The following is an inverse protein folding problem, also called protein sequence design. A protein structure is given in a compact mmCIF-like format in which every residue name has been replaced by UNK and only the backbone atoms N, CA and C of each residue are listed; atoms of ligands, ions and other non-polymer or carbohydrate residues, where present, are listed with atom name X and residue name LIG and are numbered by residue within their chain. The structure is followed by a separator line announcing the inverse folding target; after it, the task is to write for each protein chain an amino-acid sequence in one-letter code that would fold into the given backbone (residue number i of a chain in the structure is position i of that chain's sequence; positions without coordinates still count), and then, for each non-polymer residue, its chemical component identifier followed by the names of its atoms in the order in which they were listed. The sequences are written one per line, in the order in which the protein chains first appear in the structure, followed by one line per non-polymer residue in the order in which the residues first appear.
data_IF_618966926043
#
_entry.id   IF_618966926043
#
_cell.length_a   1.000
_cell.length_b   1.000
_cell.length_c   1.000
_cell.angle_alpha   90.00
_cell.angle_beta   90.00
_cell.angle_gamma   90.00
#
_symmetry.space_group_name_H-M   'P 1'
#
loop_
_entity.id
_entity.type
_entity.pdbx_description
1 polymer ?
#
# COMPACT_ATOMS: atom_id res chain seq x y z
N UNK A 1 2.09 -13.61 28.24
CA UNK A 1 1.77 -12.52 28.00
C UNK A 1 2.28 -11.23 27.16
N UNK A 2 1.66 -11.03 25.81
CA UNK A 2 2.04 -10.19 24.83
C UNK A 2 2.43 -9.10 25.22
N UNK A 3 3.05 -8.67 25.98
CA UNK A 3 3.34 -7.25 26.33
C UNK A 3 3.14 -6.40 24.80
N UNK A 4 2.24 -5.16 25.30
CA UNK A 4 1.94 -4.40 24.65
C UNK A 4 2.80 -3.91 23.15
N UNK A 5 2.78 -4.80 21.94
CA UNK A 5 3.32 -4.66 21.04
C UNK A 5 2.35 -3.59 20.03
N UNK A 6 3.09 -2.68 19.78
CA UNK A 6 2.28 -1.74 18.66
C UNK A 6 2.47 -2.80 17.61
N UNK A 7 1.14 -3.08 17.12
CA UNK A 7 0.33 -3.60 16.06
C UNK A 7 0.02 -2.19 14.76
N UNK A 8 0.79 -1.59 14.30
CA UNK A 8 0.35 -0.96 13.64
C UNK A 8 0.01 -1.73 11.89
N UNK A 9 -1.07 -0.73 11.06
CA UNK A 9 -1.45 -0.75 9.83
C UNK A 9 -1.14 0.74 9.51
N UNK A 10 0.23 0.47 8.30
CA UNK A 10 0.87 1.54 7.65
C UNK A 10 0.42 1.43 6.00
N UNK A 11 -0.15 2.46 5.60
CA UNK A 11 -0.91 2.99 4.64
C UNK A 11 0.10 3.12 3.17
N UNK A 12 -0.10 3.66 2.45
CA UNK A 12 0.84 3.80 1.28
C UNK A 12 -0.36 5.05 0.82
N UNK A 13 0.41 6.35 0.77
CA UNK A 13 -0.30 7.41 0.14
C UNK A 13 0.12 8.23 -0.69
N UNK A 14 -0.37 8.46 -2.19
CA UNK A 14 0.20 9.22 -3.33
C UNK A 14 -0.42 10.50 -3.83
N UNK A 15 -1.01 11.01 -2.76
CA UNK A 15 -2.19 12.22 -2.80
C UNK A 15 -3.26 12.48 -1.60
N UNK A 16 -3.62 13.57 -1.53
CA UNK A 16 -4.57 14.01 -0.94
C UNK A 16 -5.69 13.01 -0.27
N UNK A 17 -6.42 12.30 -1.87
CA UNK A 17 -7.18 11.45 -2.48
C UNK A 17 -6.56 10.28 -1.34
N UNK A 18 -5.95 9.12 -1.61
CA UNK A 18 -5.38 8.72 -0.88
C UNK A 18 -4.95 8.14 0.78
N UNK A 19 -4.73 9.99 1.17
CA UNK A 19 -4.30 10.20 2.68
C UNK A 19 -5.94 10.22 3.06
N UNK A 20 -6.96 10.61 2.59
CA UNK A 20 -8.41 10.30 3.71
C UNK A 20 -8.44 9.35 3.07
N UNK A 21 -8.49 8.38 2.15
CA UNK A 21 -9.24 7.20 2.25
C UNK A 21 -8.33 5.97 3.24
N UNK A 22 -6.86 6.32 3.46
CA UNK A 22 -6.40 5.72 4.14
C UNK A 22 -6.62 5.66 5.49
N UNK A 23 -6.51 7.07 5.88
CA UNK A 23 -6.91 7.18 7.58
C UNK A 23 -8.97 6.64 7.76
N UNK A 24 -9.16 7.34 6.93
CA UNK A 24 -11.16 6.82 7.60
C UNK A 24 -11.36 5.34 7.12
N UNK A 25 -10.40 4.41 6.65
CA UNK A 25 -10.35 3.04 6.79
C UNK A 25 -9.21 2.62 7.26
N UNK A 26 -9.08 3.15 8.76
CA UNK A 26 -8.47 3.10 9.77
C UNK A 26 -6.80 2.72 9.59
N UNK A 27 -6.09 3.14 8.88
CA UNK A 27 -4.39 3.41 8.95
C UNK A 27 -4.30 3.57 10.25
N UNK A 28 -2.95 2.62 10.73
CA UNK A 28 -2.59 3.65 12.12
C UNK A 28 -1.20 4.66 11.40
N UNK A 29 -0.88 4.74 10.42
CA UNK A 29 0.19 5.79 10.19
C UNK A 29 -0.11 5.37 8.57
N UNK A 30 0.46 6.72 8.12
CA UNK A 30 0.90 6.24 6.20
C UNK A 30 2.23 6.28 6.06
N UNK A 31 2.53 6.17 4.79
CA UNK A 31 3.60 6.72 4.20
C UNK A 31 3.66 7.35 3.01
N UNK A 32 4.48 8.87 2.78
CA UNK A 32 4.20 9.29 1.17
C UNK A 32 5.65 9.96 0.85
N UNK A 33 5.73 10.76 -0.11
CA UNK A 33 6.84 10.85 -0.88
C UNK A 33 6.58 12.17 -1.25
N UNK A 34 7.64 13.08 -0.62
CA UNK A 34 8.03 14.54 -1.32
C UNK A 34 8.53 14.65 -2.68
N UNK A 35 8.38 15.77 -2.96
CA UNK A 35 9.04 16.19 -4.07
C UNK A 35 10.29 15.83 -4.75
N UNK A 36 11.24 15.34 -3.52
CA UNK A 36 12.72 14.97 -3.89
C UNK A 36 12.89 13.67 -2.70
N UNK A 37 13.86 12.48 -3.41
CA UNK A 37 14.57 11.72 -2.54
C UNK A 37 13.29 10.71 -2.35
N UNK A 38 12.36 10.24 -2.81
CA UNK A 38 11.29 9.45 -3.15
C UNK A 38 11.79 7.99 -3.96
N UNK A 39 11.57 6.97 -4.14
CA UNK A 39 11.30 5.88 -4.89
C UNK A 39 10.37 5.82 -6.21
N UNK A 40 9.60 6.81 -5.67
CA UNK A 40 8.05 7.04 -6.92
C UNK A 40 7.80 8.26 -7.13
N UNK A 41 9.09 9.03 -7.62
CA UNK A 41 8.75 10.59 -8.39
C UNK A 41 7.92 10.72 -9.09
N UNK A 42 7.81 9.84 -10.04
CA UNK A 42 6.58 9.60 -10.93
C UNK A 42 5.03 9.83 -10.42
N UNK A 43 4.65 9.27 -9.24
CA UNK A 43 3.72 8.98 -8.71
C UNK A 43 3.18 10.99 -7.97
N UNK A 44 2.45 11.76 -8.16
CA UNK A 44 2.05 13.13 -7.36
C UNK A 44 2.73 12.67 -6.09
N UNK A 45 3.69 14.00 -5.76
CA UNK A 45 4.45 14.01 -5.01
C UNK A 45 3.96 15.51 -3.66
N UNK A 46 4.16 15.43 -2.64
CA UNK A 46 3.70 16.27 -1.68
C UNK A 46 4.72 17.32 -1.56
N UNK A 47 4.47 18.51 -1.98
CA UNK A 47 5.75 19.93 -1.69
C UNK A 47 5.01 20.15 -0.43
N UNK A 48 5.67 21.26 0.35
CA UNK A 48 6.05 22.00 1.58
C UNK A 48 4.31 21.78 2.11
N UNK A 49 3.56 22.62 1.49
CA UNK A 49 2.16 23.19 1.55
C UNK A 49 1.48 21.63 2.22
N UNK A 50 1.16 20.97 0.81
CA UNK A 50 0.54 19.58 1.00
C UNK A 50 0.83 19.09 1.98
N UNK A 51 2.13 18.62 2.19
CA UNK A 51 3.13 17.92 3.44
C UNK A 51 2.74 18.02 4.72
N UNK A 52 2.61 19.76 4.71
CA UNK A 52 2.42 20.30 6.01
C UNK A 52 0.18 19.73 6.23
N UNK A 53 -0.15 19.98 5.32
CA UNK A 53 -1.74 19.83 5.46
C UNK A 53 -1.96 18.55 5.46
N UNK A 54 -1.42 17.13 5.35
CA UNK A 54 -1.34 15.66 5.05
C UNK A 54 -0.80 15.56 6.98
N UNK A 55 0.36 16.24 6.87
CA UNK A 55 0.49 16.03 8.73
C UNK A 55 -0.55 16.47 9.53
N UNK A 56 -1.01 17.66 9.27
CA UNK A 56 -2.24 18.17 10.47
C UNK A 56 -3.36 17.20 10.26
N UNK A 57 -3.96 16.81 9.06
CA UNK A 57 -5.23 15.95 8.60
C UNK A 57 -4.70 14.64 9.47
N UNK A 58 -3.21 13.75 9.50
CA UNK A 58 -3.74 12.44 10.79
C UNK A 58 -3.11 13.09 11.80
N UNK A 59 -2.69 13.94 12.25
CA UNK A 59 -2.66 14.45 13.41
C UNK A 59 -3.93 14.59 14.42
N UNK A 60 -4.90 15.12 13.72
CA UNK A 60 -5.89 15.58 13.89
C UNK A 60 -6.97 13.66 14.31
N UNK A 61 -6.12 13.32 13.91
CA UNK A 61 -7.29 11.72 14.17
C UNK A 61 -6.19 10.97 14.87
N UNK A 62 -4.84 11.40 15.93
CA UNK A 62 -4.48 11.09 16.12
C UNK A 62 -3.04 9.53 15.68
N UNK A 63 -2.75 9.94 13.99
CA UNK A 63 -2.46 9.28 13.05
C UNK A 63 -0.58 9.72 12.87
N UNK A 64 0.21 9.25 12.38
CA UNK A 64 1.23 9.61 12.19
C UNK A 64 1.95 9.32 10.16
N UNK A 65 2.50 9.90 10.00
CA UNK A 65 2.75 10.39 8.76
C UNK A 65 4.53 10.32 8.61
N UNK A 66 4.79 9.60 7.44
CA UNK A 66 6.45 8.78 7.78
C UNK A 66 6.54 9.30 6.08
N UNK A 67 7.67 10.10 5.79
CA UNK A 67 7.83 10.68 4.87
C UNK A 67 9.25 9.53 4.08
N UNK A 68 8.88 9.20 2.89
CA UNK A 68 10.15 8.62 2.17
C UNK A 68 11.11 9.47 1.50
N UNK A 69 12.87 8.74 2.20
CA UNK A 69 13.78 9.38 1.52
C UNK A 69 14.93 8.60 1.59
N UNK A 70 14.09 7.61 0.66
CA UNK A 70 14.54 6.37 0.07
C UNK A 70 15.07 6.04 -1.22
N UNK A 71 15.64 7.11 -1.78
CA UNK A 71 16.36 6.76 -3.14
C UNK A 71 18.39 6.67 -2.84
N UNK A 72 18.87 6.62 -3.68
CA UNK A 72 20.11 6.30 -3.49
C UNK A 72 20.52 7.87 -4.51
N UNK A 73 20.73 8.79 -3.65
CA UNK A 73 21.32 10.50 -4.54
C UNK A 73 22.55 10.63 -4.72
N UNK A 74 22.92 10.97 -5.63
CA UNK A 74 23.54 11.39 -6.09
C UNK A 74 24.74 12.49 -5.74
N UNK A 75 25.81 13.11 -5.83
CA UNK A 75 26.94 14.07 -5.06
C UNK A 75 26.00 15.19 -5.41
N UNK A 76 25.33 15.55 -6.66
CA UNK A 76 24.51 16.56 -7.19
C UNK A 76 23.20 17.13 -6.84
N UNK A 77 22.74 15.79 -6.17
CA UNK A 77 21.23 15.74 -5.29
C UNK A 77 21.16 16.28 -3.84
N UNK A 78 22.55 15.27 -3.27
CA UNK A 78 22.78 15.25 -1.69
C UNK A 78 23.04 16.52 -1.55
N UNK A 79 23.45 17.49 -1.39
CA UNK A 79 23.32 19.17 -1.49
C UNK A 79 21.75 19.84 -1.12
N UNK A 80 20.96 18.91 -1.79
CA UNK A 80 19.21 20.18 -1.25
C UNK A 80 18.92 18.81 0.18
N UNK A 81 19.51 17.87 0.62
CA UNK A 81 18.50 17.29 1.29
C UNK A 81 18.41 17.71 2.71
N UNK A 82 19.57 18.92 3.19
CA UNK A 82 19.32 19.63 4.61
C UNK A 82 17.83 20.82 4.49
N UNK A 83 17.64 21.49 3.08
CA UNK A 83 16.29 21.69 3.19
C UNK A 83 15.03 20.62 3.19
N UNK A 84 15.10 19.92 2.50
CA UNK A 84 14.43 18.59 2.31
C UNK A 84 13.92 17.93 3.92
N UNK A 85 14.97 18.32 4.69
CA UNK A 85 14.73 17.81 6.04
C UNK A 85 14.07 18.64 7.04
N UNK A 86 14.35 20.53 6.86
CA UNK A 86 13.91 21.33 6.91
C UNK A 86 12.17 21.23 7.21
N UNK A 87 12.18 21.36 5.87
CA UNK A 87 10.15 20.97 4.97
C UNK A 87 9.73 20.04 6.16
N UNK A 88 10.02 18.93 5.73
CA UNK A 88 9.83 17.25 6.58
C UNK A 88 9.72 18.16 8.30
N UNK A 89 10.78 18.59 8.87
CA UNK A 89 10.23 19.47 10.53
C UNK A 89 9.44 19.86 10.06
N UNK A 90 9.36 21.27 9.61
CA UNK A 90 8.32 21.84 9.37
C UNK A 90 6.56 21.74 9.24
N UNK A 91 6.70 20.56 8.27
CA UNK A 91 5.32 20.05 8.55
C UNK A 91 4.82 19.34 9.61
N UNK A 92 5.84 18.83 10.10
CA UNK A 92 5.80 18.34 11.28
C UNK A 92 5.35 16.23 10.98
N UNK A 93 6.38 15.98 9.80
CA UNK A 93 6.76 14.59 9.65
C UNK A 93 7.42 14.04 10.93
N UNK A 94 6.54 12.55 11.35
CA UNK A 94 6.57 11.69 12.61
C UNK A 94 8.27 10.91 12.56
N UNK A 95 8.57 10.58 10.93
CA UNK A 95 9.64 10.02 10.74
C UNK A 95 9.79 9.83 9.61
N UNK A 96 11.67 9.96 9.43
CA UNK A 96 12.07 9.67 7.58
C UNK A 96 12.32 8.24 7.58
N UNK A 97 12.05 7.63 5.99
CA UNK A 97 12.11 6.24 5.59
C UNK A 97 13.51 6.57 4.75
N UNK A 98 14.60 6.03 5.39
CA UNK A 98 16.47 6.43 4.39
C UNK A 98 16.86 4.77 4.30
N UNK A 99 17.43 4.45 3.40
CA UNK A 99 17.99 3.47 2.69
C UNK A 99 19.26 3.72 2.91
N UNK A 100 20.30 5.03 2.29
CA UNK A 100 21.24 5.22 2.25
C UNK A 100 22.21 5.94 3.36
N UNK A 101 23.61 5.38 4.09
CA UNK A 101 23.97 5.67 5.30
C UNK A 101 24.35 6.79 5.22
N UNK A 102 24.66 7.58 4.19
CA UNK A 102 24.94 9.29 3.80
C UNK A 102 23.30 10.22 4.69
N UNK A 103 22.78 9.28 3.55
CA UNK A 103 21.21 10.02 3.92
C UNK A 103 20.61 9.89 5.29
N UNK A 104 21.09 8.95 6.14
CA UNK A 104 20.70 8.65 7.69
C UNK A 104 21.66 9.86 8.48
N UNK A 105 22.55 9.54 8.20
CA UNK A 105 24.03 10.27 8.75
C UNK A 105 23.33 12.13 8.87
N UNK A 106 22.76 12.36 7.46
CA UNK A 106 22.46 13.62 7.30
C UNK A 106 21.14 13.99 8.07
N UNK A 107 20.35 13.16 7.77
CA UNK A 107 19.17 13.34 8.81
C UNK A 107 19.12 13.38 10.03
N UNK A 108 20.33 12.58 10.92
CA UNK A 108 20.91 12.86 12.15
C UNK A 108 21.03 14.15 12.76
N UNK A 109 21.90 14.52 11.57
CA UNK A 109 22.98 15.62 11.72
C UNK A 109 21.86 17.41 11.69
N UNK A 110 20.54 17.32 10.65
CA UNK A 110 20.01 17.86 10.96
C UNK A 110 18.57 18.56 11.82
N UNK A 111 18.20 16.85 12.07
CA UNK A 111 16.96 16.75 12.89
C UNK A 111 17.66 15.39 13.68
N UNK A 112 18.27 16.04 14.95
CA UNK A 112 18.61 15.23 15.56
C UNK A 112 17.41 14.27 16.48
N UNK A 113 16.22 14.89 16.29
CA UNK A 113 15.17 14.21 17.11
C UNK A 113 14.11 13.22 16.39
N UNK A 114 14.65 13.66 14.90
CA UNK A 114 13.58 12.77 14.18
C UNK A 114 13.78 11.57 14.07
N UNK A 115 12.99 10.54 14.35
CA UNK A 115 12.58 8.75 13.91
C UNK A 115 13.34 8.53 12.32
N UNK A 116 14.24 7.29 12.35
CA UNK A 116 14.54 7.10 11.36
C UNK A 116 13.93 5.86 11.11
N UNK A 117 13.16 5.31 10.16
CA UNK A 117 12.93 3.88 9.97
C UNK A 117 14.10 3.63 8.38
N UNK A 118 14.81 2.74 8.60
CA UNK A 118 15.99 1.82 7.78
C UNK A 118 14.51 1.43 6.38
N UNK A 119 14.34 2.06 5.34
CA UNK A 119 13.72 1.29 4.02
C UNK A 119 14.27 -0.26 3.69
N UNK A 120 13.35 -1.59 3.68
CA UNK A 120 13.63 -2.72 2.92
C UNK A 120 14.81 -2.52 1.60
N UNK A 121 15.17 -1.25 0.99
CA UNK A 121 16.22 -1.28 0.41
C UNK A 121 17.36 -1.09 0.97
N UNK A 122 17.39 -0.80 2.02
CA UNK A 122 18.83 -1.28 2.71
C UNK A 122 19.37 -2.93 2.70
N UNK A 123 18.34 -3.73 2.30
CA UNK A 123 18.89 -5.06 2.44
C UNK A 123 18.84 -5.78 3.66
N UNK A 124 18.08 -5.24 4.42
CA UNK A 124 18.69 -6.12 6.24
C UNK A 124 17.85 -7.26 5.84
N UNK A 125 18.43 -9.03 6.22
CA UNK A 125 17.88 -9.85 6.20
C UNK A 125 18.95 -10.73 7.09
N UNK A 126 19.55 -9.93 8.23
CA UNK A 126 20.01 -10.59 9.69
C UNK A 126 19.91 -9.52 10.56
N UNK A 127 19.89 -9.90 12.04
CA UNK A 127 20.03 -9.29 13.50
C UNK A 127 21.18 -8.45 13.34
N UNK A 128 22.31 -8.58 12.72
CA UNK A 128 23.37 -7.76 13.21
C UNK A 128 23.19 -6.76 12.15
N UNK A 129 23.24 -6.92 10.84
CA UNK A 129 22.95 -5.61 9.96
C UNK A 129 21.71 -4.73 10.91
N UNK A 130 20.40 -5.32 10.90
CA UNK A 130 19.54 -4.61 12.30
C UNK A 130 20.03 -3.80 13.33
N UNK A 131 21.29 -4.47 14.47
CA UNK A 131 21.46 -4.00 15.22
C UNK A 131 22.40 -2.99 15.13
N UNK A 132 22.99 -2.97 13.84
CA UNK A 132 23.93 -2.09 13.61
C UNK A 132 23.47 -0.32 13.56
N UNK A 133 22.09 -0.58 12.45
CA UNK A 133 21.44 0.49 12.25
C UNK A 133 20.56 0.91 13.63
N UNK A 134 20.49 0.04 14.36
CA UNK A 134 19.82 0.50 15.99
C UNK A 134 20.78 1.06 16.56
N UNK A 135 22.08 0.94 16.20
CA UNK A 135 23.43 1.39 17.13
C UNK A 135 23.03 2.71 16.36
N UNK A 136 23.07 2.90 15.03
CA UNK A 136 23.13 3.96 14.78
C UNK A 136 22.27 5.55 15.11
N UNK A 137 21.35 4.84 15.69
CA UNK A 137 19.66 5.35 15.97
C UNK A 137 18.50 5.01 15.56
N UNK A 138 18.57 4.34 14.32
CA UNK A 138 17.22 3.95 13.67
C UNK A 138 16.27 3.98 15.01
N UNK A 139 14.96 3.61 14.87
CA UNK A 139 13.93 3.78 15.27
C UNK A 139 12.86 2.35 15.01
N UNK A 140 13.13 2.04 13.51
CA UNK A 140 12.65 1.14 12.85
C UNK A 140 13.56 0.06 11.99
N UNK A 141 13.32 -0.73 11.94
CA UNK A 141 13.58 -1.73 10.47
C UNK A 141 13.05 -1.90 9.62
N UNK A 142 12.93 -1.82 8.33
CA UNK A 142 11.73 -2.36 7.43
C UNK A 142 12.72 -3.58 6.75
N UNK A 143 12.63 -5.02 6.63
CA UNK A 143 12.46 -6.10 6.61
C UNK A 143 13.20 -6.57 4.96
N UNK A 144 13.97 -6.92 4.63
CA UNK A 144 13.81 -7.20 3.46
C UNK A 144 12.16 -8.41 2.64
N UNK A 145 12.20 -8.61 1.98
CA UNK A 145 10.69 -8.80 1.35
C UNK A 145 11.33 -10.40 0.99
N UNK A 146 12.26 -11.11 1.23
CA UNK A 146 12.96 -12.42 1.01
C UNK A 146 13.28 -13.44 2.13
N UNK A 147 12.60 -12.99 3.27
CA UNK A 147 12.68 -13.68 4.72
C UNK A 147 11.44 -14.34 5.13
N UNK A 148 11.61 -15.56 5.39
CA UNK A 148 10.93 -16.62 5.88
C UNK A 148 10.61 -16.17 7.86
N UNK A 149 9.28 -16.58 7.85
CA UNK A 149 8.62 -16.04 9.16
C UNK A 149 9.71 -16.56 10.39
N UNK A 150 10.34 -17.86 10.27
CA UNK A 150 11.20 -18.27 11.56
C UNK A 150 12.86 -17.12 11.11
N UNK A 151 13.09 -16.96 9.98
CA UNK A 151 14.26 -15.61 10.10
C UNK A 151 13.89 -14.70 10.69
N UNK A 152 12.66 -14.20 10.07
CA UNK A 152 12.01 -13.01 11.17
C UNK A 152 12.00 -12.73 12.49
N UNK A 153 11.52 -13.98 12.89
CA UNK A 153 11.88 -14.70 14.54
C UNK A 153 12.86 -14.20 15.18
N UNK A 154 13.85 -14.97 13.76
CA UNK A 154 15.32 -14.94 14.56
C UNK A 154 16.14 -13.71 15.22
N UNK A 155 15.43 -13.01 13.68
CA UNK A 155 16.00 -11.20 13.90
C UNK A 155 15.49 -10.90 15.16
N UNK A 156 13.81 -10.95 15.57
CA UNK A 156 13.10 -10.18 16.46
C UNK A 156 14.04 -10.94 17.87
N UNK A 157 14.60 -12.39 18.04
CA UNK A 157 15.02 -13.10 18.93
C UNK A 157 16.02 -12.08 20.04
N UNK A 158 17.45 -11.71 18.33
CA UNK A 158 18.76 -11.02 18.63
C UNK A 158 18.47 -9.81 18.56
N UNK A 159 17.58 -8.49 18.60
CA UNK A 159 17.58 -7.60 18.59
C UNK A 159 16.98 -6.67 19.36
N UNK A 160 16.72 -5.35 19.52
CA UNK A 160 16.84 -4.72 20.80
C UNK A 160 14.86 -4.76 21.24
N UNK A 161 14.30 -4.74 22.01
CA UNK A 161 12.83 -4.97 22.33
C UNK A 161 12.29 -3.39 21.71
N UNK A 162 13.05 -2.14 21.71
CA UNK A 162 12.85 -1.21 21.25
C UNK A 162 13.10 -0.91 19.63
N UNK A 163 13.66 -1.65 19.20
CA UNK A 163 14.04 -1.15 17.93
C UNK A 163 12.17 -2.12 17.46
N UNK A 164 11.43 -1.47 16.49
CA UNK A 164 10.53 -1.82 15.42
C UNK A 164 10.95 -2.47 14.58
N UNK A 165 10.00 -3.53 14.18
CA UNK A 165 10.88 -4.68 13.08
C UNK A 165 9.26 -4.41 11.91
N UNK A 166 9.51 -3.79 10.82
CA UNK A 166 8.54 -3.44 9.67
C UNK A 166 8.62 -4.43 8.53
N UNK A 167 7.18 -4.87 8.17
CA UNK A 167 7.39 -6.20 7.08
C UNK A 167 6.36 -5.44 5.88
N UNK A 168 6.59 -5.75 4.61
CA UNK A 168 5.62 -5.62 3.75
C UNK A 168 4.81 -7.00 4.22
N UNK A 169 3.41 -6.47 3.75
CA UNK A 169 2.55 -7.27 3.56
C UNK A 169 1.66 -7.76 2.75
N UNK A 170 1.28 -6.51 1.88
CA UNK A 170 0.27 -6.82 0.77
C UNK A 170 0.73 -5.78 0.03
N UNK A 171 0.60 -6.45 -2.03
CA UNK A 171 0.82 -5.75 -2.52
C UNK A 171 1.71 -6.17 -4.06
N UNK A 172 2.03 -5.62 -4.68
CA UNK A 172 3.45 -5.79 -5.26
C UNK A 172 4.52 -6.00 -5.07
N UNK A 173 5.15 -7.75 -5.80
CA UNK A 173 6.14 -7.64 -5.44
C UNK A 173 7.39 -7.34 -6.67
N UNK A 174 8.35 -7.06 -6.13
CA UNK A 174 9.54 -7.20 -6.88
C UNK A 174 10.08 -8.24 -7.56
N UNK A 175 10.56 -8.12 -8.97
CA UNK A 175 11.56 -9.45 -9.88
C UNK A 175 12.87 -9.33 -8.71
N UNK A 176 13.25 -7.73 -9.05
CA UNK A 176 14.82 -8.01 -7.92
C UNK A 176 14.86 -7.74 -6.38
N UNK A 177 15.96 -8.37 -6.01
CA UNK A 177 15.98 -8.62 -4.70
C UNK A 177 15.89 -6.88 -3.58
N UNK A 178 14.81 -7.17 -2.97
CA UNK A 178 14.70 -6.04 -2.19
C UNK A 178 14.40 -4.20 -3.33
N UNK A 179 13.90 -4.42 -4.63
CA UNK A 179 14.08 -3.22 -5.26
C UNK A 179 15.26 -2.64 -5.56
N UNK A 180 16.15 -2.80 -6.04
CA UNK A 180 17.33 -2.97 -6.21
C UNK A 180 17.91 -3.34 -7.70
N UNK A 181 17.34 -2.34 -8.65
CA UNK A 181 17.05 -3.13 -10.35
C UNK A 181 18.43 -2.32 -11.23
N UNK A 182 18.54 -2.76 -12.32
CA UNK A 182 19.10 -1.91 -13.16
C UNK A 182 18.54 -2.05 -14.60
N UNK A 183 17.39 -2.47 -14.48
CA UNK A 183 17.01 -3.23 -15.62
C UNK A 183 16.17 -2.14 -16.36
N UNK A 184 15.56 -1.01 -15.63
CA UNK A 184 14.85 -0.06 -16.16
C UNK A 184 16.38 0.95 -16.99
N UNK A 185 16.98 1.06 -15.71
CA UNK A 185 18.23 1.86 -16.52
C UNK A 185 19.07 1.48 -17.80
N UNK A 186 18.75 0.04 -18.07
CA UNK A 186 19.61 -0.30 -19.43
C UNK A 186 19.27 -0.66 -20.52
N UNK A 187 17.71 -0.85 -20.31
CA UNK A 187 16.54 -0.92 -21.39
C UNK A 187 16.29 0.35 -22.12
N UNK A 188 15.80 1.49 -20.55
CA UNK A 188 15.54 2.83 -21.41
C UNK A 188 16.23 4.13 -20.55
N UNK A 189 17.25 3.89 -20.15
CA UNK A 189 18.15 5.02 -19.27
C UNK A 189 17.21 5.73 -18.71
N UNK A 190 16.70 4.93 -17.56
CA UNK A 190 15.86 5.60 -16.06
C UNK A 190 16.23 4.83 -15.27
N UNK A 191 16.88 5.54 -14.38
CA UNK A 191 16.74 4.74 -12.78
C UNK A 191 16.00 4.37 -11.64
N UNK A 192 15.92 3.14 -11.58
CA UNK A 192 14.55 3.00 -10.72
C UNK A 192 15.05 2.82 -9.68
N UNK A 193 16.63 3.36 -9.31
CA UNK A 193 17.46 2.94 -7.83
C UNK A 193 16.82 4.57 -7.11
N UNK A 194 16.67 5.48 -8.27
CA UNK A 194 16.26 6.95 -8.71
C UNK A 194 15.32 6.95 -8.26
N UNK A 195 13.65 6.33 -8.16
CA UNK A 195 12.72 6.95 -8.51
C UNK A 195 12.00 6.72 -10.01
N UNK A 196 12.36 6.38 -10.86
CA UNK A 196 12.31 6.31 -12.23
C UNK A 196 11.76 4.97 -12.43
N UNK A 197 11.26 4.01 -12.10
CA UNK A 197 11.59 2.59 -12.57
C UNK A 197 10.16 2.57 -13.69
N UNK A 198 10.58 1.93 -14.80
CA UNK A 198 9.66 2.20 -16.24
C UNK A 198 8.90 0.98 -16.23
N UNK A 199 9.42 0.11 -15.24
CA UNK A 199 8.58 -1.56 -14.79
C UNK A 199 9.07 -2.35 -15.86
N UNK A 200 9.76 -2.40 -16.65
CA UNK A 200 10.12 -3.20 -17.47
C UNK A 200 10.07 -4.83 -17.51
N UNK A 201 10.47 -5.02 -16.50
CA UNK A 201 10.41 -6.65 -15.99
C UNK A 201 8.90 -6.87 -16.54
N UNK A 202 7.80 -5.79 -16.36
CA UNK A 202 6.29 -6.28 -17.07
C UNK A 202 6.21 -5.96 -18.58
N UNK A 203 6.92 -5.45 -19.06
CA UNK A 203 6.72 -5.18 -20.48
C UNK A 203 6.74 -7.15 -21.24
N UNK A 204 6.32 -6.89 -22.71
CA UNK A 204 6.33 -7.75 -23.61
C UNK A 204 7.58 -8.00 -24.39
N UNK A 205 8.31 -9.36 -24.16
CA UNK A 205 9.40 -9.66 -24.59
C UNK A 205 9.44 -11.18 -25.04
N UNK A 206 10.42 -11.14 -25.76
CA UNK A 206 10.50 -12.72 -26.47
C UNK A 206 11.53 -13.29 -25.78
N UNK A 207 12.22 -14.15 -25.07
CA UNK A 207 13.43 -14.73 -24.49
C UNK A 207 13.53 -16.16 -25.25
N UNK A 208 14.78 -16.16 -26.12
CA UNK A 208 15.29 -17.39 -26.73
C UNK A 208 16.53 -17.34 -26.02
N UNK A 209 16.91 -18.29 -25.61
CA UNK A 209 18.31 -18.48 -25.01
C UNK A 209 19.26 -19.74 -26.28
N UNK A 210 20.09 -19.03 -26.52
CA UNK A 210 21.07 -19.27 -27.50
C UNK A 210 21.86 -20.55 -28.18
N UNK A 211 21.58 -21.15 -26.88
CA UNK A 211 22.38 -23.01 -26.33
C UNK A 211 21.31 -23.44 -26.05
N UNK A 212 19.81 -23.47 -25.83
CA UNK A 212 18.62 -23.93 -26.22
C UNK A 212 17.45 -24.28 -26.52
N UNK A 213 17.87 -24.14 -27.82
CA UNK A 213 17.17 -24.21 -28.88
C UNK A 213 15.56 -24.64 -29.16
N UNK A 214 15.37 -25.76 -28.48
CA UNK A 214 14.32 -26.32 -28.19
C UNK A 214 13.57 -25.84 -26.86
N UNK A 215 14.14 -24.80 -25.59
CA UNK A 215 13.64 -24.57 -24.50
C UNK A 215 12.94 -23.25 -24.53
N UNK A 216 11.90 -22.83 -25.01
CA UNK A 216 11.08 -21.89 -24.89
C UNK A 216 10.81 -21.38 -23.39
N UNK A 217 10.71 -20.25 -22.52
CA UNK A 217 10.36 -20.04 -21.33
C UNK A 217 9.24 -19.49 -21.66
N UNK A 218 8.58 -20.15 -21.40
CA UNK A 218 6.75 -19.61 -21.63
C UNK A 218 6.69 -17.85 -21.52
N UNK A 219 6.57 -16.98 -22.21
CA UNK A 219 6.06 -15.66 -22.43
C UNK A 219 4.84 -15.42 -23.02
N UNK A 220 4.11 -15.33 -22.11
CA UNK A 220 2.67 -15.02 -22.12
C UNK A 220 2.71 -13.24 -23.16
N UNK A 221 1.58 -13.45 -23.98
CA UNK A 221 1.58 -12.40 -25.01
C UNK A 221 -0.09 -12.46 -24.60
N UNK A 222 -0.55 -10.91 -24.28
CA UNK A 222 -2.00 -10.72 -24.21
C UNK A 222 -2.22 -9.58 -25.10
N UNK A 223 -3.37 -9.26 -25.75
CA UNK A 223 -3.20 -7.62 -26.19
C UNK A 223 -2.56 -6.19 -25.79
N UNK A 224 -2.65 -6.47 -24.39
CA UNK A 224 -1.61 -5.62 -23.54
C UNK A 224 -0.02 -5.40 -23.75
N UNK A 225 0.06 -6.49 -23.69
CA UNK A 225 1.79 -7.08 -24.40
C UNK A 225 2.44 -8.06 -23.43
N UNK A 226 3.39 -8.78 -23.43
CA UNK A 226 4.30 -9.78 -23.68
C UNK A 226 5.30 -9.68 -21.72
N UNK A 227 4.63 -10.57 -20.86
CA UNK A 227 5.12 -10.37 -19.45
C UNK A 227 6.24 -11.65 -19.20
N UNK A 228 7.74 -11.14 -19.20
CA UNK A 228 8.58 -12.13 -18.60
C UNK A 228 8.94 -12.85 -17.47
N UNK A 229 8.79 -11.47 -16.35
CA UNK A 229 8.99 -12.09 -15.13
C UNK A 229 7.56 -11.23 -14.11
N UNK A 230 6.51 -11.38 -14.39
CA UNK A 230 5.54 -11.38 -13.45
C UNK A 230 5.01 -12.06 -12.47
N UNK A 231 5.82 -10.95 -11.40
CA UNK A 231 5.30 -11.99 -9.99
C UNK A 231 4.18 -11.54 -9.57
N UNK A 232 3.81 -12.42 -9.26
CA UNK A 232 2.32 -12.37 -8.50
C UNK A 232 2.52 -11.53 -6.95
N UNK A 233 0.84 -10.60 -6.59
CA UNK A 233 0.78 -9.89 -5.67
C UNK A 233 1.11 -10.44 -4.00
N UNK A 234 1.57 -10.01 -3.54
CA UNK A 234 2.02 -10.65 -1.70
C UNK A 234 0.06 -9.97 -1.44
N UNK A 235 0.08 -10.95 -0.60
CA UNK A 235 -1.23 -10.85 0.25
C UNK A 235 -1.04 -12.08 1.83
N UNK A 236 -1.10 -11.36 2.75
CA UNK A 236 -0.57 -11.98 4.32
C UNK A 236 -2.14 -11.74 4.96
N UNK A 237 -2.79 -11.09 4.86
CA UNK A 237 -4.18 -10.94 4.90
C UNK A 237 -4.25 -12.51 6.69
N UNK A 238 -4.54 -13.36 6.01
CA UNK A 238 -4.88 -14.70 6.69
C UNK A 238 -3.79 -15.42 7.26
N UNK A 239 -2.83 -14.59 7.65
CA UNK A 239 -1.10 -14.57 8.54
C UNK A 239 -1.08 -13.68 9.33
N UNK A 240 -1.90 -13.01 9.26
CA UNK A 240 -1.13 -11.41 10.50
C UNK A 240 -0.93 -12.34 11.99
N UNK A 241 -1.72 -13.12 12.36
CA UNK A 241 -1.12 -14.23 13.90
C UNK A 241 0.23 -14.13 13.22
N UNK A 242 0.57 -15.25 12.45
CA UNK A 242 2.01 -15.35 11.97
C UNK A 242 3.22 -14.56 11.98
N UNK A 243 2.90 -13.44 11.43
CA UNK A 243 3.43 -12.17 11.23
C UNK A 243 3.96 -11.29 12.85
N UNK A 244 2.82 -11.65 13.72
CA UNK A 244 2.54 -10.61 14.80
C UNK A 244 3.40 -11.44 15.71
N UNK A 245 3.54 -13.13 15.60
CA UNK A 245 3.71 -13.80 16.57
C UNK A 245 5.34 -13.91 16.48
N UNK A 246 5.40 -13.56 14.79
CA UNK A 246 7.16 -13.35 14.94
C UNK A 246 7.93 -12.44 14.99
N UNK A 247 7.23 -11.46 16.05
CA UNK A 247 7.52 -9.94 16.01
C UNK A 247 7.65 -8.91 15.21
N UNK A 248 6.67 -9.06 14.40
CA UNK A 248 6.64 -7.94 13.32
C UNK A 248 5.86 -6.60 14.04
N UNK A 249 6.41 -5.30 14.28
CA UNK A 249 5.58 -4.54 14.98
C UNK A 249 4.04 -3.62 13.98
N UNK A 250 4.83 -3.26 12.72
CA UNK A 250 4.26 -2.61 11.34
C UNK A 250 4.37 -3.44 10.32
N UNK A 251 3.32 -3.47 9.63
CA UNK A 251 2.06 -4.03 8.76
C UNK A 251 2.55 -3.12 7.37
N UNK A 252 3.16 -3.22 6.55
CA UNK A 252 2.95 -2.58 5.80
C UNK A 252 2.49 -2.78 3.85
N UNK A 253 1.73 -2.08 3.60
CA UNK A 253 0.87 -2.19 2.68
C UNK A 253 1.75 -1.46 1.45
N UNK A 254 1.70 -2.42 0.23
CA UNK A 254 2.72 -1.31 -0.76
C UNK A 254 1.56 -0.88 -1.45
N UNK A 255 1.48 0.11 -2.51
CA UNK A 255 0.58 0.77 -3.37
C UNK A 255 0.20 2.10 -3.67
N UNK A 256 1.47 3.12 -3.19
CA UNK A 256 1.26 4.33 -3.53
C UNK A 256 0.97 4.82 -4.82
N UNK A 257 1.06 4.17 -5.68
CA UNK A 257 1.07 4.09 -7.47
C UNK A 257 -0.90 3.30 -7.65
N UNK A 258 -1.52 3.29 -6.62
CA UNK A 258 -2.85 2.10 -6.44
C UNK A 258 -3.55 3.31 -6.53
N UNK A 259 -5.32 3.18 -6.76
CA UNK A 259 -5.97 4.06 -6.64
C UNK A 259 -6.51 4.22 -5.11
N UNK A 260 -7.23 5.59 -4.86
CA UNK A 260 -7.89 5.27 -3.69
C UNK A 260 -8.57 4.38 -3.18
N UNK A 261 -9.56 3.46 -3.96
CA UNK A 261 -10.32 2.70 -3.97
C UNK A 261 -9.45 1.46 -3.25
N UNK A 262 -8.35 1.12 -3.78
CA UNK A 262 -7.39 0.12 -3.24
C UNK A 262 -6.78 0.04 -1.95
N UNK A 263 -7.00 1.55 -1.80
CA UNK A 263 -6.06 2.18 -0.15
C UNK A 263 -7.37 1.85 0.55
N UNK A 264 -8.45 2.40 0.20
CA UNK A 264 -9.66 2.04 1.16
C UNK A 264 -9.65 0.19 1.67
N UNK A 265 -9.78 -0.16 0.36
CA UNK A 265 -10.10 -1.37 0.56
C UNK A 265 -9.59 -2.58 1.32
N UNK A 266 -7.96 -2.28 0.82
CA UNK A 266 -7.04 -2.81 1.53
C UNK A 266 -6.12 -2.47 2.85
N UNK A 267 -6.33 -1.60 3.43
CA UNK A 267 -6.26 -0.81 4.47
C UNK A 267 -7.46 -1.13 5.36
N UNK A 268 -8.70 -1.28 5.67
CA UNK A 268 -9.65 -1.65 5.79
C UNK A 268 -10.07 -3.01 6.40
N UNK A 269 -9.40 -4.12 5.09
CA UNK A 269 -8.99 -5.61 5.42
C UNK A 269 -7.87 -5.48 6.74
N UNK A 270 -6.73 -5.02 6.38
CA UNK A 270 -5.86 -5.44 7.54
C UNK A 270 -6.33 -4.55 8.87
N UNK A 271 -7.08 -3.62 8.80
CA UNK A 271 -7.62 -2.80 10.39
C UNK A 271 -8.23 -4.15 10.41
N UNK A 272 -9.59 -4.84 9.99
CA UNK A 272 -10.12 -4.97 10.51
C UNK A 272 -10.12 -6.39 11.23
N UNK A 273 -8.88 -6.86 10.26
CA UNK A 273 -7.72 -8.45 10.53
C UNK A 273 -6.80 -8.18 11.84
N UNK A 274 -6.76 -7.42 11.98
CA UNK A 274 -5.78 -6.60 13.03
C UNK A 274 -6.55 -6.51 14.34
N UNK A 275 -8.25 -6.03 14.66
CA UNK A 275 -8.54 -5.71 15.42
C UNK A 275 -9.46 -7.28 16.30
N UNK A 276 -9.43 -8.45 14.72
CA UNK A 276 -9.91 -9.61 15.39
C UNK A 276 -8.61 -10.04 16.27
N UNK A 277 -8.01 -10.24 15.43
CA UNK A 277 -6.78 -11.05 16.29
C UNK A 277 -6.41 -10.11 17.59
N UNK A 278 -6.20 -8.64 17.71
CA UNK A 278 -6.38 -8.07 19.05
C UNK A 278 -7.67 -8.29 20.13
N UNK A 279 -8.56 -8.86 19.53
CA UNK A 279 -9.90 -9.23 20.58
C UNK A 279 -9.41 -10.74 20.97
N UNK A 280 -9.17 -11.51 20.29
CA UNK A 280 -8.71 -12.74 20.52
C UNK A 280 -7.52 -13.41 19.74
N UNK A 281 -5.98 -13.28 20.31
CA UNK A 281 -5.00 -13.35 19.58
C UNK A 281 -4.78 -15.37 19.52
N UNK A 282 -5.78 -16.16 20.29
CA UNK A 282 -5.24 -17.31 20.36
C UNK A 282 -5.95 -18.40 19.62
N UNK A 283 -7.62 -17.91 19.10
CA UNK A 283 -8.77 -18.19 18.03
C UNK A 283 -8.68 -17.55 16.45
N UNK A 284 -7.32 -16.83 16.74
CA UNK A 284 -7.17 -15.85 15.48
C UNK A 284 -8.15 -16.89 13.94
N UNK A 285 -9.38 -16.47 13.46
CA UNK A 285 -10.08 -16.52 12.64
C UNK A 285 -10.78 -15.69 11.89
N UNK A 286 -10.36 -15.50 10.38
CA UNK A 286 -10.82 -14.01 9.63
C UNK A 286 -12.44 -14.89 8.64
N UNK A 287 -13.73 -14.49 8.88
CA UNK A 287 -14.53 -14.76 8.48
C UNK A 287 -14.52 -14.17 6.70
N UNK A 288 -14.98 -15.12 6.14
CA UNK A 288 -15.13 -15.13 4.55
C UNK A 288 -15.16 -13.70 4.09
N UNK A 289 -15.79 -12.96 4.26
CA UNK A 289 -16.55 -11.53 3.57
C UNK A 289 -15.03 -11.22 3.80
N UNK A 290 -14.17 -10.94 4.87
CA UNK A 290 -13.08 -10.00 4.89
C UNK A 290 -12.08 -10.65 3.99
N UNK A 291 -12.20 -12.17 3.68
CA UNK A 291 -11.05 -12.84 2.87
C UNK A 291 -11.47 -12.10 1.32
N UNK A 292 -12.59 -12.70 1.17
CA UNK A 292 -13.29 -12.14 -0.17
C UNK A 292 -12.61 -10.40 -0.59
N UNK A 293 -12.30 -9.50 0.37
CA UNK A 293 -12.56 -7.99 0.30
C UNK A 293 -10.93 -7.62 -0.41
N UNK A 294 -10.35 -8.61 -0.88
CA UNK A 294 -8.70 -8.25 -1.33
C UNK A 294 -9.05 -8.89 -2.79
N UNK A 295 -9.55 -9.45 -2.87
CA UNK A 295 -10.00 -9.83 -4.53
C UNK A 295 -10.79 -8.87 -5.07
N UNK A 296 -11.66 -7.79 -4.43
CA UNK A 296 -12.75 -7.23 -5.14
C UNK A 296 -11.91 -5.76 -5.23
N UNK A 297 -10.27 -5.70 -5.65
CA UNK A 297 -9.71 -4.24 -6.11
C UNK A 297 -8.79 -5.02 -7.03
N UNK A 298 -8.59 -4.03 -8.39
CA UNK A 298 -6.98 -4.53 -9.25
C UNK A 298 -6.15 -5.18 -8.37
N UNK A 299 -5.99 -6.60 -8.56
CA UNK A 299 -5.02 -7.27 -8.68
C UNK A 299 -4.04 -8.31 -9.50
N UNK A 300 -2.92 -8.67 -9.29
CA UNK A 300 -2.76 -10.01 -9.50
C UNK A 300 -3.20 -11.27 -8.84
N UNK A 301 -2.52 -12.71 -9.13
CA UNK A 301 -2.89 -13.58 -8.89
C UNK A 301 -1.97 -13.25 -7.41
N UNK A 302 -2.79 -13.90 -6.17
CA UNK A 302 -2.02 -13.55 -4.08
C UNK A 302 -1.02 -14.99 -4.59
N UNK A 303 0.23 -14.33 -3.68
CA UNK A 303 1.18 -15.40 -3.11
C UNK A 303 1.33 -14.80 -1.83
N UNK A 304 1.66 -15.87 -1.02
CA UNK A 304 2.64 -15.62 0.11
C UNK A 304 3.97 -14.67 0.34
N UNK A 305 4.66 -14.77 -1.01
CA UNK A 305 6.04 -14.43 -1.04
C UNK A 305 7.08 -15.26 -0.52
N UNK A 306 7.97 -15.19 0.55
CA UNK A 306 8.83 -15.79 0.84
C UNK A 306 8.05 -16.53 2.35
N UNK A 307 7.78 -15.89 2.94
CA UNK A 307 7.13 -16.04 4.57
C UNK A 307 7.34 -17.49 5.25
N UNK A 308 6.61 -18.15 3.72
CA UNK A 308 6.64 -19.83 3.96
C UNK A 308 7.57 -20.48 3.43
N UNK A 309 8.77 -19.63 2.94
CA UNK A 309 10.09 -20.38 2.41
C UNK A 309 9.98 -20.28 1.12
N UNK A 310 10.86 -20.73 0.10
CA UNK A 310 11.04 -20.79 -1.17
C UNK A 310 10.04 -20.93 -1.99
N UNK A 311 8.81 -20.01 -2.71
CA UNK A 311 7.54 -19.99 -3.53
C UNK A 311 7.58 -20.82 -4.59
N UNK A 312 7.02 -22.09 -4.90
CA UNK A 312 7.61 -22.81 -5.50
C UNK A 312 6.44 -22.12 -6.96
N UNK A 313 5.42 -21.20 -6.95
CA UNK A 313 4.89 -20.60 -7.83
C UNK A 313 4.69 -19.03 -7.92
N UNK A 314 5.98 -18.34 -7.57
CA UNK A 314 6.02 -17.15 -7.50
C UNK A 314 5.32 -16.06 -8.98
N UNK A 315 5.98 -16.80 -10.18
CA UNK A 315 5.34 -16.28 -11.37
C UNK A 315 3.78 -16.38 -11.51
N UNK A 316 2.80 -15.34 -12.25
CA UNK A 316 1.57 -15.53 -12.57
C UNK A 316 1.82 -15.59 -14.13
N UNK A 317 1.45 -16.67 -14.99
CA UNK A 317 1.72 -16.60 -16.58
C UNK A 317 0.36 -16.77 -17.01
N UNK A 318 -0.82 -17.71 -16.04
CA UNK A 318 -2.03 -17.54 -17.29
C UNK A 318 -3.04 -16.51 -18.09
N UNK A 319 -2.69 -15.35 -17.28
CA UNK A 319 -3.16 -14.16 -18.23
C UNK A 319 -2.74 -12.56 -18.15
N UNK A 320 -1.00 -12.66 -17.99
CA UNK A 320 -0.44 -11.39 -17.63
C UNK A 320 -1.01 -10.18 -17.19
N UNK A 321 -2.21 -10.29 -17.31
CA UNK A 321 -3.03 -9.08 -16.85
C UNK A 321 -3.53 -8.59 -14.82
N UNK A 322 -4.09 -7.94 -14.81
CA UNK A 322 -4.46 -7.62 -13.62
C UNK A 322 -6.40 -8.00 -13.57
N UNK A 323 -6.17 -8.76 -12.76
CA UNK A 323 -7.87 -8.80 -12.59
C UNK A 323 -8.48 -7.92 -11.71
N UNK A 324 -10.09 -7.64 -12.44
CA UNK A 324 -10.52 -6.18 -12.34
C UNK A 324 -12.20 -7.17 -12.50
N UNK A 325 -13.14 -7.32 -11.24
CA UNK A 325 -14.48 -7.79 -11.09
C UNK A 325 -14.81 -6.62 -10.09
N UNK A 326 -14.73 -5.49 -10.08
CA UNK A 326 -15.83 -4.88 -9.20
C UNK A 326 -14.98 -3.50 -9.91
N UNK A 327 -15.81 -2.71 -10.16
CA UNK A 327 -15.92 -0.81 -10.11
C UNK A 327 -16.33 -0.11 -9.44
N UNK A 328 -16.16 0.85 -9.06
CA UNK A 328 -16.29 2.26 -8.03
C UNK A 328 -17.18 2.53 -8.75
N UNK A 329 -18.69 3.06 -8.48
CA UNK A 329 -19.97 3.21 -9.15
C UNK A 329 -20.03 4.57 -8.38
N UNK A 330 -20.08 4.73 -6.96
CA UNK A 330 -20.36 6.29 -6.67
C UNK A 330 -19.31 6.31 -5.22
N UNK A 331 -19.38 7.76 -4.71
CA UNK A 331 -18.78 7.66 -3.30
C UNK A 331 -19.26 8.13 -2.71
N UNK A 332 -20.19 8.16 -0.89
CA UNK A 332 -20.75 8.35 -0.49
C UNK A 332 -20.77 10.26 0.38
N UNK A 333 -21.57 10.98 0.09
CA UNK A 333 -21.71 12.31 0.37
C UNK A 333 -21.94 12.51 1.91
N UNK A 334 -23.08 12.01 2.35
CA UNK A 334 -23.82 11.51 3.58
C UNK A 334 -25.21 11.17 3.13
N UNK A 335 -25.91 10.91 4.33
CA UNK A 335 -27.32 10.13 4.57
C UNK A 335 -28.58 11.22 5.22
N UNK A 336 -29.38 10.90 4.55
CA UNK A 336 -30.43 12.16 5.09
C UNK A 336 -31.93 11.66 4.54
N UNK A 337 -33.15 11.83 5.46
CA UNK A 337 -34.13 11.83 4.27
C UNK A 337 -34.60 10.61 4.22
N UNK A 338 -33.90 9.53 4.36
CA UNK A 338 -34.27 8.04 3.33
C UNK A 338 -33.52 8.46 2.28
N UNK A 339 -32.46 8.82 2.11
CA UNK A 339 -31.74 8.55 0.94
C UNK A 339 -30.11 8.98 1.37
N UNK A 340 -29.28 8.16 0.25
CA UNK A 340 -27.73 8.02 0.22
C UNK A 340 -27.60 8.97 -0.84
N UNK A 341 -26.63 9.61 -0.21
CA UNK A 341 -26.39 11.27 -1.47
C UNK A 341 -24.47 10.90 -1.20
N UNK A 342 -24.56 10.73 -2.98
CA UNK A 342 -23.13 10.42 -3.23
C UNK A 342 -22.89 11.23 -4.77
N UNK A 343 -21.34 11.08 -4.62
CA UNK A 343 -20.70 11.77 -6.10
C UNK A 343 -20.20 10.48 -6.93
N UNK A 344 -21.37 10.65 -8.10
CA UNK A 344 -20.92 9.39 -8.93
C UNK A 344 -19.77 9.22 -9.61
N UNK A 345 -18.76 8.15 -9.76
CA UNK A 345 -17.58 7.65 -10.56
C UNK A 345 -17.68 6.80 -11.53
N UNK A 346 -18.26 6.31 -11.60
CA UNK A 346 -18.89 5.42 -13.08
C UNK A 346 -20.19 5.04 -13.23
N UNK A 347 -20.84 4.62 -14.68
CA UNK A 347 -22.05 4.66 -14.82
C UNK A 347 -22.56 3.54 -13.96
N UNK A 348 -23.79 3.56 -13.45
CA UNK A 348 -25.02 2.66 -12.61
C UNK A 348 -26.05 2.97 -13.26
N UNK A 349 -27.05 2.19 -13.03
CA UNK A 349 -28.30 2.05 -13.72
C UNK A 349 -29.83 1.78 -11.97
N UNK A 350 -30.69 2.09 -12.37
CA UNK A 350 -32.10 1.67 -11.28
C UNK A 350 -31.99 0.19 -11.62
N UNK A 351 -31.90 -0.84 -10.99
CA UNK A 351 -32.18 -2.42 -10.82
C UNK A 351 -30.94 -3.12 -10.87
N UNK A 352 -29.92 -2.38 -10.35
CA UNK A 352 -28.79 -2.94 -10.65
C UNK A 352 -28.19 -2.62 -8.97
N UNK A 353 -27.60 -4.72 -8.87
CA UNK A 353 -27.07 -4.80 -7.21
C UNK A 353 -25.89 -3.97 -7.05
N UNK A 354 -25.80 -2.91 -6.32
CA UNK A 354 -24.68 -2.30 -5.83
C UNK A 354 -24.27 -3.14 -4.16
N UNK A 355 -23.05 -2.84 -3.74
CA UNK A 355 -22.23 -2.81 -2.56
C UNK A 355 -22.05 -2.16 -2.10
N UNK A 356 -22.08 -1.41 -0.71
CA UNK A 356 -21.56 -0.45 0.35
C UNK A 356 -20.18 -0.93 1.01
N UNK A 357 -19.00 -0.50 0.71
CA UNK A 357 -17.84 -0.84 1.82
C UNK A 357 -17.66 0.57 2.58
N UNK A 358 -18.19 0.23 3.91
CA UNK A 358 -17.95 1.10 5.30
C UNK A 358 -16.77 1.03 5.96
N UNK A 359 -15.89 1.94 6.21
CA UNK A 359 -15.40 1.69 7.22
C UNK A 359 -16.08 1.08 8.41
N UNK A 360 -17.37 0.98 9.34
CA UNK A 360 -17.96 0.20 9.93
C UNK A 360 -18.86 -0.78 9.22
N UNK A 361 -18.36 -2.15 9.85
CA UNK A 361 -19.03 -2.99 9.33
C UNK A 361 -18.39 -3.89 8.66
N UNK A 362 -19.53 -4.78 7.82
CA UNK A 362 -19.09 -5.67 6.99
C UNK A 362 -19.84 -4.98 5.80
N UNK A 363 -19.52 -5.35 4.33
CA UNK A 363 -19.99 -4.63 3.24
C UNK A 363 -21.53 -5.40 3.19
N UNK A 364 -22.58 -3.88 2.86
CA UNK A 364 -23.96 -4.02 2.01
C UNK A 364 -24.57 -4.06 1.21
N UNK A 365 -24.69 -4.96 1.08
CA UNK A 365 -26.05 -5.18 -0.88
C UNK A 365 -27.06 -4.75 -1.20
N UNK A 366 -27.65 -4.11 -1.81
CA UNK A 366 -28.67 -4.10 -1.91
C UNK A 366 -29.10 -3.38 -3.22
N UNK A 367 -30.21 -3.57 -4.29
CA UNK A 367 -30.70 -2.72 -5.17
C UNK A 367 -30.85 -1.60 -4.90
N UNK A 368 -30.71 -0.73 -6.31
CA UNK A 368 -31.09 0.53 -6.75
C UNK A 368 -32.40 0.53 -6.86
N UNK A 369 -33.43 0.99 -6.24
CA UNK A 369 -34.85 1.05 -6.53
C UNK A 369 -35.55 2.17 -7.14
N UNK A 370 -34.70 3.27 -6.40
CA UNK A 370 -34.55 4.76 -7.11
C UNK A 370 -33.53 5.86 -7.03
N UNK A 371 -33.59 6.22 -8.07
CA UNK A 371 -32.23 7.08 -7.68
C UNK A 371 -33.02 8.59 -8.49
N UNK A 372 -31.78 9.92 -7.93
CA UNK A 372 -32.29 11.49 -8.06
C UNK A 372 -31.53 12.25 -8.62
N UNK A 373 -31.65 12.75 -9.62
CA UNK A 373 -29.70 13.79 -10.00
C UNK A 373 -30.44 15.03 -8.69
N UNK A 374 -29.05 15.61 -8.61
CA UNK A 374 -29.07 17.02 -7.93
C UNK A 374 -30.21 18.28 -7.31
N UNK A 375 -30.91 18.21 -8.80
CA UNK A 375 -32.56 19.02 -8.66
C UNK A 375 -33.37 18.10 -8.19
N UNK A 376 -32.74 16.47 -7.28
CA UNK A 376 -34.64 16.11 -7.45
C UNK A 376 -35.39 15.06 -7.99
N UNK A 377 -34.86 15.25 -9.16
CA UNK A 377 -35.47 14.25 -10.70
C UNK A 377 -34.78 13.23 -10.51
N UNK A 378 -36.20 12.24 -10.88
CA UNK A 378 -36.12 10.79 -11.00
C UNK A 378 -34.88 10.42 -12.28
N UNK A 379 -34.33 9.66 -12.19
CA UNK A 379 -33.26 9.33 -12.92
C UNK A 379 -33.29 8.04 -12.99
N UNK A 380 -33.23 7.37 -14.07
CA UNK A 380 -32.90 5.79 -14.46
C UNK A 380 -31.17 5.51 -14.61
N UNK A 381 -30.69 6.35 -15.13
CA UNK A 381 -29.42 6.10 -15.39
C UNK A 381 -28.78 7.47 -14.47
N UNK A 382 -27.15 7.12 -14.17
CA UNK A 382 -26.11 7.74 -13.30
C UNK A 382 -25.27 7.68 -14.30
N UNK A 383 -24.93 8.65 -15.18
CA UNK A 383 -23.94 8.20 -16.46
C UNK A 383 -23.07 9.81 -16.71
N UNK A 384 -23.51 10.85 -16.07
CA UNK A 384 -22.32 11.63 -15.71
C UNK A 384 -21.14 11.64 -14.52
N UNK A 385 -20.03 11.97 -15.41
CA UNK A 385 -18.57 12.18 -14.66
C UNK A 385 -18.81 13.02 -12.93
N UNK A 386 -18.41 12.84 -12.02
CA UNK A 386 -18.67 13.48 -11.01
C UNK A 386 -20.05 14.02 -10.80
N UNK A 387 -21.04 13.36 -11.13
CA UNK A 387 -22.64 14.07 -10.78
C UNK A 387 -23.21 14.00 -9.22
N UNK A 388 -23.37 15.10 -8.47
CA UNK A 388 -24.29 14.78 -7.66
C UNK A 388 -25.80 14.31 -7.72
N UNK A 389 -25.72 13.25 -6.80
CA UNK A 389 -27.30 12.14 -6.95
C UNK A 389 -27.51 11.98 -5.61
N UNK A 390 -28.80 11.32 -5.46
CA UNK A 390 -29.11 11.10 -4.31
C UNK A 390 -29.54 9.78 -4.50
N UNK A 391 -29.82 8.32 -3.71
CA UNK A 391 -30.50 7.04 -3.85
C UNK A 391 -31.51 6.96 -2.90
N UNK A 392 -31.97 6.02 -3.07
CA UNK A 392 -33.44 6.28 -1.76
C UNK A 392 -33.51 4.91 -1.41
N UNK A 393 -32.61 5.32 -0.21
CA UNK A 393 -32.83 3.89 0.56
C UNK A 393 -32.75 4.10 2.21
N UNK A 394 -32.98 3.37 3.20
CA UNK A 394 -33.12 3.73 4.43
C UNK A 394 -32.11 3.57 5.45
N UNK A 395 -30.99 3.10 4.54
CA UNK A 395 -29.84 2.15 4.96
C UNK A 395 -28.80 3.52 5.38
N UNK A 396 -28.25 3.85 5.75
CA UNK A 396 -27.02 4.63 6.72
C UNK A 396 -25.60 4.89 6.45
N UNK A 397 -24.56 5.44 5.78
CA UNK A 397 -23.59 5.10 5.52
C UNK A 397 -22.87 6.28 5.65
N UNK A 398 -21.10 6.28 6.05
CA UNK A 398 -20.60 7.31 7.01
C UNK A 398 -20.35 8.00 5.46
N UNK A 399 -19.84 9.32 5.61
CA UNK A 399 -19.24 9.58 4.61
C UNK A 399 -18.09 9.10 4.05
N UNK A 400 -17.73 9.29 3.03
CA UNK A 400 -16.35 8.31 2.10
C UNK A 400 -16.72 6.92 2.35
N UNK A 401 -18.11 6.38 2.72
CA UNK A 401 -18.37 5.01 1.91
C UNK A 401 -18.41 4.90 0.43
N UNK A 402 -18.00 3.75 0.08
CA UNK A 402 -17.90 3.50 -1.53
C UNK A 402 -18.74 2.57 -1.76
N UNK A 403 -19.10 3.17 -2.92
CA UNK A 403 -20.50 2.02 -3.42
C UNK A 403 -19.96 1.22 -4.66
N UNK A 404 -19.75 0.38 -5.22
CA UNK A 404 -18.91 -0.28 -6.09
C UNK A 404 -20.41 -1.60 -6.43
N UNK A 405 -19.59 -2.18 -7.85
CA UNK A 405 -20.70 -2.99 -8.37
C UNK A 405 -19.74 -4.18 -8.84
N UNK A 406 -20.13 -5.65 -9.12
CA UNK A 406 -19.51 -6.28 -9.83
C UNK A 406 -19.47 -6.08 -11.24
N UNK A 407 -18.93 -6.44 -11.91
CA UNK A 407 -18.70 -6.50 -13.91
C UNK A 407 -19.73 -7.20 -14.17
#
# INVERSE_FOLDING_TARGET
MIENNLLEVLAPVGDMERLYAALDFGADAVYLGGTAFGMRAASASFDAELLKKACDEAHNRGKRVYLTCNTLPHNDEIIHLEQFVNDALAAGVDAMIANDIGVFSLIKKYALDMEIHVSTQAGIVNYVTANEFYNMGAKRVVLARELSLEEIAEIRAKTPKDLEIECFVHGAMCVSFSGRCLLSQYLVNRDANRGECAQPCRWGYHLMEEKRTNEFYPVFEDEKGTYILNAKDMCMLDHIDKLAEAGVNSFKIEGRAKSSYYVSVITNAYRKAMDIYKSDPMHFELPQWLKDEVFKVSHRAYCTGFFFGHPKESQYYENGGYIREYDVVAVVDGCSGGKIYCTQKNKFNKGDEIEVLSPVGSPVKFTVEEMFDEYGNSIDTANHAAMKMSIKSDLTFPEHSIIRMKK
#
